data_IF_662471270539
#
_entry.id   IF_662471270539
#
_cell.length_a   1.000
_cell.length_b   1.000
_cell.length_c   1.000
_cell.angle_alpha   90.00
_cell.angle_beta   90.00
_cell.angle_gamma   90.00
#
_symmetry.space_group_name_H-M   'P 1'
#
loop_
_entity.id
_entity.type
_entity.pdbx_description
1 polymer ?
#
# COMPACT_ATOMS: atom_id res chain seq x y z
N UNK A 1 -16.58 20.37 15.46
CA UNK A 1 -17.08 19.17 15.57
C UNK A 1 -16.72 18.62 14.45
N UNK A 2 -15.85 17.61 14.20
CA UNK A 2 -14.79 17.05 13.31
C UNK A 2 -15.15 16.38 11.79
N UNK A 3 -14.92 17.41 10.94
CA UNK A 3 -15.49 16.33 9.57
C UNK A 3 -14.12 16.00 8.92
N UNK A 4 -13.71 14.72 9.49
CA UNK A 4 -12.66 14.26 8.75
C UNK A 4 -12.45 12.25 8.91
N UNK A 5 -13.57 12.47 8.00
CA UNK A 5 -13.49 10.42 7.56
C UNK A 5 -14.54 10.24 6.72
N UNK A 6 -14.24 11.18 5.52
CA UNK A 6 -15.10 10.59 3.98
C UNK A 6 -14.73 9.73 2.94
N UNK A 7 -12.77 9.38 3.71
CA UNK A 7 -12.04 8.03 2.78
C UNK A 7 -12.41 6.79 3.66
N UNK A 8 -12.06 7.11 4.88
CA UNK A 8 -12.05 6.24 6.07
C UNK A 8 -12.98 4.84 6.00
N UNK A 9 -14.34 5.45 5.77
CA UNK A 9 -15.76 4.87 5.51
C UNK A 9 -15.48 3.47 4.97
N UNK A 10 -14.79 3.75 3.51
CA UNK A 10 -14.82 2.57 2.89
C UNK A 10 -13.84 1.45 2.73
N UNK A 11 -12.49 1.69 3.28
CA UNK A 11 -11.57 1.46 3.41
C UNK A 11 -11.77 0.01 4.48
N UNK A 12 -12.91 -0.37 4.84
CA UNK A 12 -13.06 -1.16 6.22
C UNK A 12 -14.19 -2.37 5.52
N UNK A 13 -14.66 -1.72 4.43
CA UNK A 13 -15.25 -2.84 3.64
C UNK A 13 -14.46 -3.22 2.35
N UNK A 14 -13.56 -2.90 2.62
CA UNK A 14 -12.52 -3.49 1.10
C UNK A 14 -11.79 -4.61 1.74
N UNK A 15 -11.76 -5.44 2.95
CA UNK A 15 -10.52 -6.20 3.74
C UNK A 15 -9.41 -5.52 3.87
N UNK A 16 -9.08 -4.55 4.16
CA UNK A 16 -7.93 -3.91 4.80
C UNK A 16 -7.72 -2.51 5.56
N UNK A 17 -7.17 -2.36 6.09
CA UNK A 17 -6.21 -1.52 7.62
C UNK A 17 -6.46 -0.33 6.60
N UNK A 18 -6.69 1.10 7.08
CA UNK A 18 -5.83 2.34 6.55
C UNK A 18 -4.03 2.47 6.22
N UNK A 19 -3.01 1.49 7.07
CA UNK A 19 -2.27 1.72 6.77
C UNK A 19 -1.44 0.64 5.82
N UNK A 20 -2.54 -0.58 5.53
CA UNK A 20 -2.43 -1.65 4.30
C UNK A 20 -3.24 -0.51 3.04
N UNK A 21 -3.72 -0.18 3.24
CA UNK A 21 -4.54 0.42 2.32
C UNK A 21 -3.27 1.49 1.53
N UNK A 22 -2.25 2.11 2.49
CA UNK A 22 -1.19 2.78 1.95
C UNK A 22 -0.29 2.36 1.58
N UNK A 23 0.63 1.18 1.91
CA UNK A 23 0.94 0.17 1.30
C UNK A 23 0.86 0.06 -0.07
N UNK A 24 -0.56 -0.72 -0.11
CA UNK A 24 -1.07 -1.01 -1.62
C UNK A 24 -1.14 0.13 -2.76
N UNK A 25 -1.34 1.22 -2.22
CA UNK A 25 -1.74 2.80 -3.04
C UNK A 25 0.01 2.79 -3.79
N UNK A 26 1.27 2.74 -2.35
CA UNK A 26 2.39 3.02 -2.78
C UNK A 26 3.00 2.01 -3.80
N UNK A 27 2.60 1.13 -3.48
CA UNK A 27 2.92 -0.46 -4.70
C UNK A 27 2.47 0.06 -5.89
N UNK A 28 1.23 -0.05 -6.24
CA UNK A 28 0.57 0.20 -7.08
C UNK A 28 1.16 1.34 -8.13
N UNK A 29 1.15 2.84 -7.20
CA UNK A 29 1.48 3.96 -8.04
C UNK A 29 3.00 3.88 -8.43
N UNK A 30 4.09 3.23 -7.74
CA UNK A 30 5.51 2.85 -7.70
C UNK A 30 5.46 1.94 -8.60
N UNK A 31 4.58 1.29 -9.39
CA UNK A 31 4.74 0.06 -10.42
C UNK A 31 4.20 1.23 -11.39
N UNK A 32 3.29 1.61 -11.58
CA UNK A 32 2.78 2.46 -12.52
C UNK A 32 3.87 3.76 -13.38
N UNK A 33 4.25 4.69 -11.94
CA UNK A 33 5.24 5.09 -12.54
C UNK A 33 6.71 5.08 -12.95
N UNK A 34 7.69 3.84 -12.13
CA UNK A 34 8.43 3.15 -12.67
C UNK A 34 8.56 2.22 -13.24
N UNK A 35 7.21 1.68 -13.95
CA UNK A 35 7.39 -0.10 -14.57
C UNK A 35 7.68 -0.92 -14.24
N UNK A 36 8.54 -1.07 -12.93
CA UNK A 36 8.56 -1.59 -12.09
C UNK A 36 7.97 -2.10 -10.47
N UNK A 37 7.91 -2.97 -10.28
CA UNK A 37 7.16 -3.27 -8.59
C UNK A 37 8.50 -2.23 -7.77
N UNK A 38 7.80 -1.82 -6.79
CA UNK A 38 9.73 -1.36 -5.58
C UNK A 38 9.78 -3.06 -5.05
N UNK A 39 11.19 -2.10 -4.12
CA UNK A 39 11.92 -3.41 -3.23
C UNK A 39 11.44 -2.84 -1.74
N UNK A 40 11.78 -3.60 -1.08
CA UNK A 40 11.41 -3.64 0.37
C UNK A 40 11.91 -2.29 0.94
N UNK A 41 13.21 -1.86 0.28
CA UNK A 41 14.27 -0.86 0.64
C UNK A 41 13.93 0.47 0.01
N UNK A 42 13.12 0.44 -0.76
CA UNK A 42 11.84 1.47 -1.19
C UNK A 42 10.89 2.02 -0.42
N UNK A 43 9.99 1.02 0.13
CA UNK A 43 8.86 1.35 1.15
C UNK A 43 9.82 1.78 2.11
N UNK A 44 10.57 0.99 2.96
CA UNK A 44 11.41 1.33 4.08
C UNK A 44 11.78 3.06 3.92
N UNK A 45 12.59 3.78 2.59
CA UNK A 45 12.54 4.78 2.44
C UNK A 45 11.79 5.64 2.39
N UNK A 46 10.19 5.46 1.55
CA UNK A 46 9.28 6.06 1.73
C UNK A 46 8.48 5.86 3.07
N UNK A 47 8.74 5.12 3.78
CA UNK A 47 7.78 5.13 5.23
C UNK A 47 8.18 5.51 6.10
N UNK A 48 9.73 5.56 5.78
CA UNK A 48 10.66 5.92 7.51
C UNK A 48 10.38 5.10 8.34
N UNK A 49 10.42 3.62 8.06
CA UNK A 49 10.18 2.43 9.10
C UNK A 49 11.71 1.86 8.77
N UNK A 50 11.26 0.60 9.66
CA UNK A 50 12.70 -0.24 10.21
C UNK A 50 12.58 -1.53 9.15
N UNK A 51 13.38 -2.01 8.26
CA UNK A 51 13.65 -3.77 7.44
C UNK A 51 12.34 -4.60 8.19
N UNK A 52 12.33 -4.77 9.66
CA UNK A 52 11.73 -5.79 10.06
C UNK A 52 10.53 -5.37 9.55
N UNK A 53 9.97 -3.96 10.11
CA UNK A 53 8.26 -3.39 9.72
C UNK A 53 8.04 -3.92 8.36
N UNK A 54 8.60 -3.56 7.53
CA UNK A 54 8.18 -3.56 5.80
C UNK A 54 8.29 -4.98 5.91
N UNK A 55 8.90 -5.51 6.24
CA UNK A 55 8.79 -7.34 6.00
C UNK A 55 7.59 -7.96 6.69
N UNK A 56 7.38 -7.35 7.55
CA UNK A 56 6.27 -7.95 8.60
C UNK A 56 4.72 -7.51 7.75
N UNK A 57 4.85 -5.62 7.07
CA UNK A 57 4.18 -5.51 6.47
C UNK A 57 3.58 -6.62 5.40
N UNK A 58 4.31 -6.36 4.45
CA UNK A 58 4.05 -7.51 3.27
C UNK A 58 3.78 -8.51 3.25
N UNK A 59 4.08 -9.52 4.47
CA UNK A 59 3.71 -10.64 4.78
C UNK A 59 2.49 -10.75 5.20
N UNK A 60 1.78 -9.77 5.99
CA UNK A 60 0.74 -9.79 6.15
C UNK A 60 -0.33 -9.01 4.94
N UNK A 61 0.14 -8.31 4.26
CA UNK A 61 -0.53 -7.81 3.04
C UNK A 61 -0.64 -9.15 1.96
N UNK A 62 0.26 -9.97 2.27
CA UNK A 62 0.28 -11.65 1.28
C UNK A 62 -0.51 -12.43 1.65
N UNK A 63 -0.78 -12.70 3.05
CA UNK A 63 -1.36 -13.53 3.83
C UNK A 63 -2.90 -13.24 3.90
N UNK A 64 -3.04 -11.94 3.41
CA UNK A 64 -4.31 -11.22 3.70
C UNK A 64 -4.76 -11.15 1.96
N UNK A 65 -4.17 -11.94 1.26
CA UNK A 65 -4.71 -12.01 -0.45
C UNK A 65 -4.79 -10.88 -1.08
N UNK A 66 -4.15 -9.44 -0.51
CA UNK A 66 -4.16 -8.35 -1.24
C UNK A 66 -3.11 -8.23 -1.94
N UNK A 67 -1.74 -8.68 -2.10
CA UNK A 67 -0.60 -8.88 -3.01
C UNK A 67 -0.30 -10.39 -2.66
N UNK A 68 0.31 -10.75 -4.07
CA UNK A 68 1.49 -12.06 -4.04
C UNK A 68 3.23 -11.37 -4.59
N UNK A 69 3.93 -12.26 -3.95
CA UNK A 69 5.23 -12.03 -4.33
C UNK A 69 6.08 -13.56 -4.34
N UNK A 70 7.26 -13.05 -5.18
CA UNK A 70 7.91 -14.25 -4.67
C UNK A 70 9.15 -14.41 -3.90
N UNK A 71 8.92 -15.21 -2.87
CA UNK A 71 9.78 -15.20 -1.84
C UNK A 71 11.49 -15.07 -1.73
N UNK A 72 12.45 -14.23 -1.39
CA UNK A 72 13.96 -13.78 -1.79
C UNK A 72 14.11 -13.26 -3.00
N UNK A 73 12.93 -13.07 -4.01
CA UNK A 73 13.65 -12.03 -5.06
C UNK A 73 12.42 -10.71 -5.07
N UNK A 74 13.71 -9.98 -5.44
CA UNK A 74 13.48 -8.41 -5.00
C UNK A 74 12.29 -7.77 -6.29
N UNK A 75 11.61 -7.01 -5.77
CA UNK A 75 10.87 -6.16 -6.78
C UNK A 75 9.76 -7.65 -7.57
N UNK A 76 9.75 -8.44 -6.85
CA UNK A 76 8.44 -9.54 -7.32
C UNK A 76 6.90 -9.50 -6.96
N UNK A 77 6.66 -8.12 -6.20
CA UNK A 77 5.39 -7.59 -5.65
C UNK A 77 4.41 -7.23 -6.73
N UNK A 78 3.00 -7.92 -6.60
CA UNK A 78 1.86 -7.52 -7.48
C UNK A 78 0.79 -7.63 -6.68
N UNK A 79 -0.27 -6.10 -6.94
CA UNK A 79 -1.55 -6.12 -5.98
C UNK A 79 -2.29 -6.57 -6.80
N UNK A 80 -3.12 -7.66 -5.83
CA UNK A 80 -4.43 -7.99 -6.01
C UNK A 80 -5.62 -7.23 -5.90
N UNK A 81 -5.47 -6.26 -5.60
CA UNK A 81 -6.82 -5.08 -4.87
C UNK A 81 -6.93 -4.34 -6.16
N UNK A 82 -8.02 -4.72 -6.57
CA UNK A 82 -8.43 -3.51 -7.70
C UNK A 82 -8.16 -1.68 -7.76
N UNK A 83 -7.80 -1.34 -8.71
CA UNK A 83 -6.96 0.13 -8.62
C UNK A 83 -8.12 1.45 -8.04
N UNK A 84 -9.50 0.73 -8.04
CA UNK A 84 -10.69 1.84 -7.78
C UNK A 84 -10.61 1.67 -6.18
N UNK A 85 -10.13 0.36 -5.58
CA UNK A 85 -10.46 0.37 -4.00
C UNK A 85 -9.14 0.33 -3.51
N UNK A 86 -8.04 1.53 -4.07
CA UNK A 86 -7.02 1.96 -3.37
C UNK A 86 -7.25 3.13 -2.90
N UNK A 87 -6.65 3.54 -2.12
CA UNK A 87 -6.53 5.13 -1.57
C UNK A 87 -5.56 5.58 -2.07
N UNK A 88 -5.53 5.97 -3.46
CA UNK A 88 -4.05 6.21 -3.91
C UNK A 88 -4.41 8.16 -3.56
N UNK A 89 -5.65 9.16 -4.13
CA UNK A 89 -5.35 10.29 -3.69
C UNK A 89 -5.05 10.54 -2.03
N UNK A 90 -5.71 9.67 -1.55
CA UNK A 90 -5.19 10.14 0.15
C UNK A 90 -3.82 10.15 0.30
N UNK A 91 -3.54 8.90 -0.01
CA UNK A 91 -1.72 8.12 -0.04
C UNK A 91 -1.22 9.83 -0.78
N UNK A 92 -1.44 10.03 -2.03
CA UNK A 92 -0.54 11.37 -2.54
C UNK A 92 -1.04 12.34 -1.64
N UNK A 93 -1.89 12.57 -0.73
CA UNK A 93 -2.23 13.80 0.01
C UNK A 93 -3.05 14.75 -1.03
N UNK A 94 -3.34 14.69 -2.06
CA UNK A 94 -4.00 15.54 -2.97
C UNK A 94 -5.15 16.44 -2.63
N UNK A 95 -5.63 15.72 -1.24
CA UNK A 95 -6.88 16.37 -0.99
C UNK A 95 -6.66 17.02 0.18
N UNK A 96 -5.98 18.59 0.26
CA UNK A 96 -5.84 19.01 0.89
C UNK A 96 -5.94 20.24 0.36
N UNK A 97 -7.54 21.10 0.56
CA UNK A 97 -7.60 22.54 0.14
C UNK A 97 -8.20 22.84 1.40
#
# INVERSE_FOLDING_TARGET
MNQKSGAARNLSAQGFTEKQGQYLAFIYTYSHMFRRPPAETDMQRHFQVSPPSVHQMIVTLERNGLIRRQPGVARSIQVLVAPKDLPILDWLKINQS
#
